data_IF_670192652944
#
_entry.id   IF_670192652944
#
_cell.length_a   1.000
_cell.length_b   1.000
_cell.length_c   1.000
_cell.angle_alpha   90.00
_cell.angle_beta   90.00
_cell.angle_gamma   90.00
#
_symmetry.space_group_name_H-M   'P 1'
#
loop_
_entity.id
_entity.type
_entity.pdbx_description
1 polymer ?
#
# COMPACT_ATOMS: atom_id res chain seq x y z
N UNK A 1 0.43 -18.67 -6.75
CA UNK A 1 0.46 -17.07 -6.90
C UNK A 1 -1.33 -16.74 -6.48
N UNK A 2 -1.19 -16.78 -4.84
CA UNK A 2 -1.96 -16.69 -4.15
C UNK A 2 -2.77 -15.54 -4.08
N UNK A 3 -1.98 -14.18 -4.32
CA UNK A 3 -2.96 -13.09 -4.62
C UNK A 3 -2.82 -12.54 -5.61
N UNK A 4 -2.38 -13.08 -6.95
CA UNK A 4 -2.28 -12.48 -8.68
C UNK A 4 -3.44 -11.87 -9.23
N UNK A 5 -4.39 -12.49 -8.29
CA UNK A 5 -5.75 -11.89 -9.02
C UNK A 5 -6.24 -10.82 -8.55
N UNK A 6 -6.30 -10.75 -7.29
CA UNK A 6 -6.33 -9.33 -6.25
C UNK A 6 -5.34 -7.99 -7.30
N UNK A 7 -4.01 -8.68 -7.15
CA UNK A 7 -3.15 -7.66 -7.64
C UNK A 7 -3.63 -7.11 -9.20
N UNK A 8 -3.76 -8.41 -10.26
CA UNK A 8 -4.43 -7.60 -11.25
C UNK A 8 -6.10 -6.89 -11.30
N UNK A 9 -6.79 -7.45 -10.66
CA UNK A 9 -7.75 -6.14 -10.30
C UNK A 9 -7.71 -5.07 -9.87
N UNK A 10 -6.90 -4.93 -8.81
CA UNK A 10 -5.91 -3.18 -8.33
C UNK A 10 -5.77 -2.66 -9.70
N UNK A 11 -4.59 -3.33 -10.54
CA UNK A 11 -4.01 -2.06 -11.23
C UNK A 11 -4.92 -2.40 -12.36
N UNK A 12 -5.98 -3.36 -12.88
CA UNK A 12 -6.91 -2.33 -13.63
C UNK A 12 -7.82 -1.37 -13.09
N UNK A 13 -8.14 -1.54 -12.08
CA UNK A 13 -8.97 -0.24 -11.16
C UNK A 13 -8.02 0.37 -11.09
N UNK A 14 -6.81 0.90 -10.98
CA UNK A 14 -5.78 1.68 -11.02
C UNK A 14 -5.89 2.84 -11.98
N UNK A 15 -5.86 1.64 -13.37
CA UNK A 15 -6.25 2.31 -14.92
C UNK A 15 -7.74 2.95 -15.03
N UNK A 16 -8.44 2.22 -14.37
CA UNK A 16 -9.72 3.08 -15.05
C UNK A 16 -10.17 4.55 -14.21
N UNK A 17 -9.35 4.38 -12.96
CA UNK A 17 -9.15 5.57 -12.08
C UNK A 17 -8.46 6.76 -12.33
N UNK A 18 -7.01 6.50 -12.76
CA UNK A 18 -6.03 6.94 -13.15
C UNK A 18 -5.49 6.63 -14.47
N UNK A 19 -5.96 7.28 -15.45
CA UNK A 19 -5.48 6.77 -16.58
C UNK A 19 -4.31 6.90 -17.80
N UNK A 20 -3.44 8.46 -17.10
CA UNK A 20 -2.61 9.00 -16.84
C UNK A 20 -1.48 7.73 -16.50
N UNK A 21 -1.75 7.11 -15.48
CA UNK A 21 -0.90 5.69 -14.85
C UNK A 21 -0.47 5.00 -15.73
N UNK A 22 1.44 5.02 -16.26
CA UNK A 22 2.04 3.69 -17.26
C UNK A 22 2.62 3.02 -16.64
N UNK A 23 2.68 2.92 -14.89
CA UNK A 23 3.41 1.98 -14.25
C UNK A 23 2.26 1.53 -13.44
N UNK A 24 2.43 0.29 -12.93
CA UNK A 24 1.25 -0.71 -12.19
C UNK A 24 2.18 -1.98 -11.68
N UNK A 25 1.51 -1.97 -9.94
CA UNK A 25 2.20 -3.03 -9.71
C UNK A 25 2.95 -4.24 -10.14
N UNK A 26 4.19 -4.65 -9.94
CA UNK A 26 4.46 -5.76 -10.21
C UNK A 26 4.70 -6.87 -9.13
N UNK A 27 4.14 -8.07 -8.92
CA UNK A 27 4.67 -9.43 -7.30
C UNK A 27 5.69 -10.10 -8.18
N UNK A 28 6.12 -10.58 -7.06
CA UNK A 28 7.36 -11.78 -7.10
C UNK A 28 6.87 -12.95 -5.74
N UNK A 29 7.13 -14.07 -6.44
CA UNK A 29 6.50 -15.13 -4.83
C UNK A 29 7.56 -15.18 -4.44
N UNK A 30 7.18 -15.35 -3.17
CA UNK A 30 8.54 -15.19 -1.88
C UNK A 30 7.83 -16.95 -1.24
N UNK A 31 8.68 -17.56 -0.59
CA UNK A 31 8.49 -18.89 0.31
C UNK A 31 7.88 -18.40 1.92
N UNK A 32 8.21 -16.97 2.28
CA UNK A 32 7.61 -16.26 3.73
C UNK A 32 6.45 -16.17 3.73
N UNK A 33 6.15 -16.75 4.87
CA UNK A 33 4.31 -15.88 4.99
C UNK A 33 4.15 -14.44 5.41
N UNK A 34 4.69 -13.88 4.67
CA UNK A 34 4.80 -12.42 4.86
C UNK A 34 4.82 -11.53 3.53
N UNK A 35 4.33 -10.35 2.99
CA UNK A 35 4.22 -9.07 1.98
C UNK A 35 4.70 -8.14 2.03
N UNK A 36 5.94 -7.99 0.93
CA UNK A 36 6.89 -6.43 1.18
C UNK A 36 5.90 -5.74 -0.15
N UNK A 37 5.68 -4.48 0.07
CA UNK A 37 5.46 -3.48 -0.44
C UNK A 37 6.84 -2.78 -0.77
N UNK A 38 7.64 -2.68 -2.09
CA UNK A 38 8.41 -2.22 -2.24
C UNK A 38 8.42 -0.86 -3.59
N UNK A 39 9.41 0.40 -3.13
CA UNK A 39 9.51 1.27 -4.42
C UNK A 39 10.59 0.46 -4.99
N UNK A 40 10.08 -0.09 -6.72
CA UNK A 40 11.27 -0.15 -7.52
C UNK A 40 11.62 0.30 -8.38
N UNK A 41 11.13 1.64 -8.32
CA UNK A 41 11.77 2.86 -9.66
C UNK A 41 13.03 3.26 -8.56
N UNK A 42 13.56 3.16 -7.58
CA UNK A 42 14.41 3.40 -6.68
C UNK A 42 15.72 2.51 -6.57
N UNK A 43 16.67 2.91 -7.09
CA UNK A 43 18.24 2.32 -7.11
C UNK A 43 18.09 1.55 -5.90
N UNK A 44 17.91 1.65 -4.21
CA UNK A 44 18.00 0.88 -3.02
C UNK A 44 15.89 0.55 -3.26
N UNK A 45 15.75 -0.22 -2.96
CA UNK A 45 14.26 -1.11 -3.02
C UNK A 45 13.66 -0.67 -1.58
N UNK A 46 13.18 0.32 -1.73
CA UNK A 46 12.84 1.06 -0.11
C UNK A 46 11.41 0.35 -0.26
N UNK A 47 11.21 0.10 1.04
CA UNK A 47 10.68 -0.27 1.75
C UNK A 47 9.03 0.11 1.87
N UNK A 48 8.08 0.43 2.03
CA UNK A 48 6.81 1.06 1.67
C UNK A 48 6.23 0.47 2.77
N UNK A 49 5.40 -0.40 2.75
CA UNK A 49 4.44 -1.45 3.64
C UNK A 49 5.12 -2.55 3.92
N UNK A 50 4.79 -3.15 4.99
CA UNK A 50 5.28 -4.84 5.42
C UNK A 50 3.66 -5.18 6.08
N UNK A 51 3.44 -6.29 5.56
CA UNK A 51 2.19 -7.41 6.17
C UNK A 51 2.59 -8.63 6.92
N UNK A 52 2.84 -8.71 8.07
CA UNK A 52 3.33 -9.71 9.24
C UNK A 52 3.47 -9.24 10.50
N UNK A 53 4.44 -10.61 11.64
CA UNK A 53 4.32 -9.89 12.95
C UNK A 53 5.59 -9.51 13.12
N UNK A 54 6.52 -9.43 12.47
CA UNK A 54 7.82 -8.88 12.60
C UNK A 54 7.58 -7.67 12.63
N UNK A 55 8.53 -6.88 14.05
CA UNK A 55 8.23 -5.16 13.64
C UNK A 55 9.23 -4.72 12.47
N UNK A 56 8.60 -4.19 11.43
CA UNK A 56 9.68 -3.14 10.98
C UNK A 56 10.03 -1.54 10.99
N UNK A 57 11.21 -1.40 10.22
CA UNK A 57 11.94 -0.04 10.94
C UNK A 57 10.55 0.83 11.09
N UNK A 58 10.26 1.90 11.72
CA UNK A 58 9.42 3.27 11.49
C UNK A 58 9.37 3.84 10.35
N UNK A 59 9.70 3.60 8.96
CA UNK A 59 9.96 4.50 8.00
C UNK A 59 9.11 3.55 6.70
N UNK A 60 8.50 2.35 7.51
CA UNK A 60 7.36 1.55 6.49
C UNK A 60 5.97 1.02 7.78
N UNK A 61 5.54 1.68 6.83
CA UNK A 61 4.32 1.38 7.75
C UNK A 61 3.63 -0.25 7.60
N UNK A 62 3.69 -0.58 8.95
CA UNK A 62 3.08 -1.91 9.03
C UNK A 62 1.95 -2.27 9.45
N UNK A 63 1.43 -3.17 8.55
CA UNK A 63 0.29 -4.35 9.05
C UNK A 63 0.21 -4.82 9.77
N UNK A 64 0.09 -5.25 10.96
CA UNK A 64 0.48 -6.51 12.13
C UNK A 64 -1.11 -6.98 11.77
N UNK A 65 -0.84 -7.81 10.74
CA UNK A 65 -1.57 -9.14 10.37
C UNK A 65 -1.51 -10.63 10.00
N UNK A 66 -2.25 -11.13 9.69
CA UNK A 66 -1.44 -12.49 8.81
C UNK A 66 -1.89 -12.40 7.21
N UNK A 67 -1.25 -12.61 6.52
CA UNK A 67 -0.81 -11.84 4.80
C UNK A 67 -2.42 -12.26 4.19
N UNK A 68 -3.46 -13.00 4.96
CA UNK A 68 -4.60 -12.85 3.64
C UNK A 68 -5.85 -11.72 4.41
N UNK A 69 -5.50 -11.19 6.08
CA UNK A 69 -6.77 -10.09 6.27
C UNK A 69 -5.42 -9.01 5.76
N UNK A 70 -4.89 -8.95 6.43
CA UNK A 70 -3.69 -7.57 6.01
C UNK A 70 -3.45 -7.47 4.66
N UNK A 71 -3.27 -8.30 3.53
CA UNK A 71 -3.78 -8.14 2.08
C UNK A 71 -4.79 -7.78 1.74
N UNK A 72 -5.79 -8.77 2.01
CA UNK A 72 -7.60 -7.95 1.78
C UNK A 72 -7.73 -6.63 2.50
N UNK A 73 -7.23 -5.91 3.75
CA UNK A 73 -7.64 -4.69 4.37
C UNK A 73 -6.72 -3.85 3.03
N UNK A 74 -5.35 -3.88 2.83
CA UNK A 74 -4.48 -3.07 2.10
C UNK A 74 -5.11 -2.64 0.71
N UNK A 75 -5.74 -3.64 0.09
CA UNK A 75 -6.41 -3.93 -1.36
C UNK A 75 -7.44 -2.85 -0.94
N UNK A 76 -8.47 -3.26 0.21
CA UNK A 76 -9.81 -2.10 0.13
C UNK A 76 -9.62 -0.83 0.59
N UNK A 77 -8.42 -0.43 1.16
CA UNK A 77 -7.85 0.73 1.16
C UNK A 77 -7.46 1.38 0.24
N UNK A 78 -7.02 0.80 -0.70
CA UNK A 78 -6.15 1.19 -2.06
C UNK A 78 -7.64 1.31 -2.87
N UNK A 79 -8.72 0.53 -3.04
CA UNK A 79 -10.23 1.12 -3.39
C UNK A 79 -10.70 2.31 -3.04
N UNK A 80 -10.87 2.38 -1.75
CA UNK A 80 -11.68 3.66 -1.06
C UNK A 80 -10.67 5.18 -1.14
N UNK A 81 -9.48 4.74 -1.41
CA UNK A 81 -8.69 5.73 -1.79
C UNK A 81 -8.71 6.81 -3.74
N UNK A 82 -8.59 5.32 -4.30
CA UNK A 82 -8.77 5.76 -5.90
C UNK A 82 -10.61 5.52 -5.69
N UNK A 83 -10.82 5.63 -5.08
CA UNK A 83 -12.84 6.55 -5.30
C UNK A 83 -12.59 7.27 -4.95
N UNK A 84 -12.33 7.87 -3.54
CA UNK A 84 -12.14 9.08 -3.14
C UNK A 84 -11.20 10.23 -3.85
N UNK A 85 -10.80 9.65 -5.06
CA UNK A 85 -10.17 10.17 -6.21
C UNK A 85 -8.61 10.63 -6.09
N UNK A 86 -7.93 9.73 -5.40
CA UNK A 86 -6.24 9.82 -5.08
C UNK A 86 -5.66 9.12 -6.77
N UNK A 87 -4.18 9.84 -6.27
CA UNK A 87 -4.11 10.87 -5.61
C UNK A 87 -4.76 12.17 -6.43
N UNK A 88 -5.16 13.09 -5.86
CA UNK A 88 -6.02 13.86 -5.73
C UNK A 88 -5.56 14.96 -6.78
N UNK A 89 -6.18 15.96 -7.86
CA UNK A 89 -5.44 16.66 -8.86
C UNK A 89 -4.22 17.31 -7.66
N UNK A 90 -3.05 17.62 -8.57
CA UNK A 90 -2.02 17.81 -8.17
C UNK A 90 -2.26 19.77 -8.01
N UNK A 91 -3.04 20.58 -7.29
CA UNK A 91 -2.83 21.60 -7.34
C UNK A 91 -4.40 21.44 -6.29
N UNK A 92 -5.27 20.64 -5.81
CA UNK A 92 -6.11 21.19 -4.82
C UNK A 92 -5.34 21.07 -3.36
N UNK A 93 -4.69 22.60 -3.68
CA UNK A 93 -4.26 22.53 -2.21
C UNK A 93 -4.97 23.16 -0.61
N UNK A 94 -6.08 22.88 -0.66
CA UNK A 94 -7.39 23.52 -0.14
C UNK A 94 -7.32 22.79 1.24
N UNK A 95 -7.75 21.57 1.09
CA UNK A 95 -8.73 20.92 1.70
C UNK A 95 -8.52 19.43 2.04
N UNK A 96 -7.08 18.48 1.92
CA UNK A 96 -7.05 17.20 2.66
C UNK A 96 -5.62 17.58 3.31
N UNK A 97 -5.59 17.80 4.75
CA UNK A 97 -4.51 17.78 5.55
C UNK A 97 -5.21 16.77 6.37
N UNK A 98 -5.13 15.66 5.63
CA UNK A 98 -5.32 14.28 6.82
C UNK A 98 -3.62 14.34 7.12
N UNK A 99 -3.09 14.05 8.17
CA UNK A 99 -2.07 13.77 8.95
C UNK A 99 -1.28 13.50 7.77
N UNK A 100 0.24 13.42 8.05
CA UNK A 100 1.21 12.82 7.25
C UNK A 100 0.84 11.48 8.16
N UNK A 101 1.08 10.70 8.29
CA UNK A 101 1.16 9.27 8.95
C UNK A 101 2.48 8.88 9.83
N UNK A 102 2.08 8.71 10.81
CA UNK A 102 3.21 8.80 11.73
C UNK A 102 3.21 7.34 12.51
N UNK A 103 4.22 6.23 12.02
CA UNK A 103 4.01 4.39 12.40
C UNK A 103 4.41 4.72 14.31
N UNK A 104 5.12 5.81 14.51
CA UNK A 104 5.48 5.61 16.12
C UNK A 104 4.15 5.84 16.74
N UNK A 105 3.37 6.46 16.52
CA UNK A 105 2.22 7.07 17.03
C UNK A 105 0.66 5.96 16.57
N UNK A 106 1.02 5.47 15.43
CA UNK A 106 -0.07 4.25 15.08
C UNK A 106 0.47 3.06 15.63
N UNK A 107 1.82 2.69 16.24
CA UNK A 107 2.05 1.63 16.60
C UNK A 107 1.33 1.62 18.44
N UNK A 108 2.01 3.42 19.08
CA UNK A 108 1.95 3.37 20.51
C UNK A 108 -0.28 3.28 20.55
N UNK A 109 -0.91 3.47 19.40
CA UNK A 109 -2.14 3.53 19.66
C UNK A 109 -2.35 2.19 19.97
N UNK A 110 -1.88 1.33 19.37
CA UNK A 110 -2.27 -0.46 19.53
C UNK A 110 -1.89 -1.09 21.03
N UNK A 111 -1.46 -0.51 22.23
CA UNK A 111 -1.18 -0.79 23.20
C UNK A 111 -1.87 -0.50 24.44
#
# INVERSE_FOLDING_TARGET
MKYAALINDLANYIGDKIPQRTNFPRHIENQADEILIADSTVEIHRKISYIGFSEPDLAVCWIEMDTDAGFAALIESCKQLLDAGYPGCVGCEGSIQEGRWNEKEFRNLRN
#
